data_IF_053252352232
#
_entry.id   IF_053252352232
#
_cell.length_a   1.000
_cell.length_b   1.000
_cell.length_c   1.000
_cell.angle_alpha   90.00
_cell.angle_beta   90.00
_cell.angle_gamma   90.00
#
_symmetry.space_group_name_H-M   'P 1'
#
loop_
_entity.id
_entity.type
_entity.pdbx_description
1 polymer ?
#
# COMPACT_ATOMS: atom_id res chain seq x y z
N UNK A 1 -3.90 13.55 4.51
CA UNK A 1 -2.61 14.27 5.32
C UNK A 1 -3.64 15.00 6.16
N UNK A 2 -3.03 15.21 8.07
CA UNK A 2 -3.59 16.21 8.56
C UNK A 2 -2.40 17.29 9.01
N UNK A 3 -2.65 18.30 9.55
CA UNK A 3 -1.71 18.64 10.31
C UNK A 3 -2.26 19.20 11.67
N UNK A 4 -1.42 18.69 12.88
CA UNK A 4 -1.29 18.74 14.34
C UNK A 4 -1.20 20.29 14.47
N UNK A 5 -1.49 20.54 16.00
CA UNK A 5 -1.63 21.96 16.24
C UNK A 5 -0.05 22.31 16.55
N UNK A 6 1.10 20.75 16.94
CA UNK A 6 2.05 21.13 16.90
C UNK A 6 3.19 21.33 15.82
N UNK A 7 2.73 21.59 14.88
CA UNK A 7 3.32 22.13 13.28
C UNK A 7 3.86 21.08 12.57
N UNK A 8 3.61 19.40 12.72
CA UNK A 8 3.72 18.38 12.55
C UNK A 8 2.82 18.15 11.84
N UNK A 9 2.49 16.14 11.37
CA UNK A 9 1.78 15.93 9.93
C UNK A 9 1.44 14.67 10.43
N UNK A 10 0.22 14.52 10.02
CA UNK A 10 -0.12 12.94 10.43
C UNK A 10 -0.77 12.28 8.70
N UNK A 11 -0.18 11.12 8.71
CA UNK A 11 -0.74 10.56 7.12
C UNK A 11 -1.89 9.52 7.44
N UNK A 12 -2.61 9.29 7.25
CA UNK A 12 -3.67 8.45 6.87
C UNK A 12 -4.27 7.78 5.75
N UNK A 13 -3.90 6.60 5.68
CA UNK A 13 -4.26 5.99 4.62
C UNK A 13 -5.66 5.15 4.38
N UNK A 14 -6.95 5.88 3.42
CA UNK A 14 -7.79 5.16 3.66
C UNK A 14 -8.11 3.80 2.73
N UNK A 15 -8.52 2.61 3.17
CA UNK A 15 -8.74 1.54 2.79
C UNK A 15 -10.20 1.35 3.11
N UNK A 16 -10.32 0.35 1.79
CA UNK A 16 -11.64 -0.70 1.89
C UNK A 16 -11.09 -2.24 1.86
N UNK A 17 -12.10 -2.94 2.39
CA UNK A 17 -11.61 -4.35 2.51
C UNK A 17 -12.66 -5.06 2.83
N UNK A 18 -12.50 -6.35 2.71
CA UNK A 18 -13.91 -7.52 2.02
C UNK A 18 -13.67 -7.76 3.68
N UNK A 19 -12.56 -8.29 3.98
CA UNK A 19 -12.88 -8.91 5.99
C UNK A 19 -11.87 -8.03 6.16
N UNK A 20 -12.16 -8.13 7.57
CA UNK A 20 -11.06 -7.14 8.74
C UNK A 20 -10.07 -7.75 9.02
N UNK A 21 -8.96 -7.70 7.92
CA UNK A 21 -7.88 -8.34 8.68
C UNK A 21 -6.77 -7.09 8.56
N UNK A 22 -5.80 -7.49 9.84
CA UNK A 22 -4.44 -7.00 9.37
C UNK A 22 -3.53 -6.65 8.24
N UNK A 23 -3.18 -5.73 7.70
CA UNK A 23 -2.42 -5.68 6.96
C UNK A 23 -1.35 -4.83 6.77
N UNK A 24 -1.02 -4.29 8.07
CA UNK A 24 -0.35 -3.18 8.64
C UNK A 24 1.22 -3.43 7.78
N UNK A 25 1.81 -4.34 8.30
CA UNK A 25 3.12 -4.91 7.56
C UNK A 25 3.04 -4.38 5.91
N UNK A 26 1.59 -5.16 5.24
CA UNK A 26 2.30 -4.57 3.81
C UNK A 26 2.15 -3.27 3.56
N UNK A 27 1.56 -2.49 4.08
CA UNK A 27 1.44 -1.78 3.77
C UNK A 27 2.41 0.15 4.81
N UNK A 28 3.23 -0.76 5.58
CA UNK A 28 4.00 -0.05 6.25
C UNK A 28 5.08 0.78 5.21
N UNK A 29 5.29 -0.23 3.83
CA UNK A 29 6.48 0.63 3.38
C UNK A 29 5.71 1.49 2.28
N UNK A 30 4.31 1.60 1.71
CA UNK A 30 3.79 2.60 1.52
C UNK A 30 3.71 4.18 1.98
N UNK A 31 3.22 3.84 3.45
CA UNK A 31 3.33 5.19 4.57
C UNK A 31 4.43 5.20 4.96
N UNK A 32 5.70 4.87 4.69
CA UNK A 32 6.89 4.95 5.39
C UNK A 32 7.43 6.04 4.05
N UNK A 33 6.95 5.50 2.72
CA UNK A 33 7.29 6.32 1.30
C UNK A 33 6.55 7.60 1.50
N UNK A 34 5.48 7.78 1.72
CA UNK A 34 5.16 9.04 1.40
C UNK A 34 5.30 9.80 2.61
N UNK A 35 6.43 9.57 3.78
CA UNK A 35 6.88 10.30 5.03
C UNK A 35 7.79 11.36 4.50
N UNK A 36 8.46 10.11 3.75
CA UNK A 36 9.98 10.37 3.27
C UNK A 36 9.62 11.23 2.26
N UNK A 37 8.86 11.25 1.35
CA UNK A 37 8.47 12.40 0.24
C UNK A 37 8.02 13.91 0.87
N UNK A 38 7.05 13.56 1.99
CA UNK A 38 6.92 14.79 2.53
C UNK A 38 7.92 15.48 3.58
N UNK A 39 9.07 14.49 4.02
CA UNK A 39 10.08 15.05 4.76
C UNK A 39 11.52 15.36 4.03
N UNK A 40 11.05 15.45 2.61
CA UNK A 40 12.23 15.34 1.59
C UNK A 40 11.66 15.61 -0.20
N UNK A 41 10.86 16.85 0.23
CA UNK A 41 10.60 17.61 -0.86
C UNK A 41 11.50 18.13 -1.91
N UNK A 42 11.07 17.42 -3.13
CA UNK A 42 11.91 17.92 -4.40
C UNK A 42 12.28 19.89 -4.50
N UNK A 43 10.69 19.96 -3.67
CA UNK A 43 10.48 21.68 -3.69
C UNK A 43 9.80 22.07 -2.70
N UNK A 44 9.93 23.37 -2.14
CA UNK A 44 9.10 23.74 -0.82
C UNK A 44 9.25 23.09 0.50
N UNK A 45 8.77 23.49 1.36
CA UNK A 45 9.35 23.35 2.74
C UNK A 45 8.77 21.79 3.22
N UNK A 46 9.81 21.38 3.67
CA UNK A 46 9.84 20.10 4.66
C UNK A 46 9.28 19.80 5.45
N UNK A 47 7.57 18.68 5.80
CA UNK A 47 6.80 18.47 6.43
C UNK A 47 6.99 17.46 7.56
N UNK A 48 7.69 17.41 8.65
CA UNK A 48 7.59 16.57 9.63
C UNK A 48 6.16 15.65 9.81
N UNK A 49 6.48 14.19 9.62
CA UNK A 49 5.92 13.19 10.38
C UNK A 49 5.79 12.67 11.30
N UNK A 50 4.37 12.73 12.17
CA UNK A 50 5.02 12.56 13.26
C UNK A 50 3.89 11.28 13.78
N UNK A 51 2.81 11.01 12.84
CA UNK A 51 1.80 9.83 12.85
C UNK A 51 1.53 9.57 11.53
N UNK A 52 1.59 8.04 11.42
CA UNK A 52 0.94 7.56 10.16
C UNK A 52 0.23 5.78 10.99
N UNK A 53 -0.77 5.92 10.00
CA UNK A 53 -1.55 4.71 9.68
C UNK A 53 -2.52 4.42 9.03
N UNK A 54 -2.99 3.78 8.90
CA UNK A 54 -4.87 3.00 8.18
C UNK A 54 -5.98 3.24 8.97
N UNK A 55 -6.67 4.30 8.16
CA UNK A 55 -8.18 3.74 8.38
C UNK A 55 -9.03 2.87 7.60
N UNK A 56 -9.36 2.02 8.21
CA UNK A 56 -9.74 0.75 7.51
C UNK A 56 -11.02 0.47 7.58
N UNK A 57 -12.30 0.44 6.31
CA UNK A 57 -13.63 -0.04 6.67
C UNK A 57 -13.59 -1.41 6.17
N UNK A 58 -14.17 -2.25 6.22
CA UNK A 58 -14.48 -3.21 5.88
C UNK A 58 -16.16 -3.45 6.26
N UNK A 59 -16.60 -4.22 5.16
CA UNK A 59 -18.04 -4.36 4.65
C UNK A 59 -18.69 -5.61 5.79
N UNK A 60 -19.20 -5.21 6.36
CA UNK A 60 -20.55 -6.28 7.61
C UNK A 60 -21.76 -6.65 6.78
N UNK A 61 -22.38 -6.17 5.78
CA UNK A 61 -23.52 -6.55 5.68
C UNK A 61 -23.92 -5.50 4.34
N UNK A 62 -24.45 -5.64 3.28
CA UNK A 62 -25.45 -4.62 2.37
C UNK A 62 -26.79 -4.38 3.06
N UNK A 63 -27.45 -2.80 3.37
CA UNK A 63 -28.66 -3.09 3.83
C UNK A 63 -29.37 -2.15 3.00
N UNK A 64 -30.64 -2.68 3.40
CA UNK A 64 -31.52 -1.91 2.29
C UNK A 64 -32.58 -2.72 0.68
N UNK A 65 -33.21 -2.40 -0.16
CA UNK A 65 -33.99 -3.04 -0.95
C UNK A 65 -34.33 -2.18 -2.13
N UNK A 66 -34.78 -2.57 -2.99
CA UNK A 66 -34.95 -2.03 -4.09
C UNK A 66 -36.15 -0.91 -4.30
N UNK A 67 -36.71 -0.92 -3.29
CA UNK A 67 -37.76 0.36 -3.36
C UNK A 67 -37.26 1.17 -2.12
N UNK A 68 -36.39 1.46 -1.80
CA UNK A 68 -35.28 2.26 -0.68
C UNK A 68 -33.81 2.79 -0.80
N UNK A 69 -33.11 1.73 -1.64
CA UNK A 69 -32.12 1.99 -2.06
C UNK A 69 -31.19 0.87 -1.60
N UNK A 70 -29.69 0.76 -1.93
CA UNK A 70 -29.23 0.16 -0.91
C UNK A 70 -27.75 0.89 -0.36
N UNK A 71 -27.51 0.52 0.88
CA UNK A 71 -26.91 1.08 1.67
C UNK A 71 -25.56 -0.25 1.75
N UNK A 72 -24.32 0.48 2.49
CA UNK A 72 -23.35 -0.52 3.14
C UNK A 72 -23.15 -0.19 4.97
N UNK A 73 -23.76 -0.94 5.48
CA UNK A 73 -22.76 -1.24 6.80
C UNK A 73 -21.50 -1.99 6.83
N UNK A 74 -20.75 -0.73 7.48
CA UNK A 74 -18.96 -0.96 7.56
C UNK A 74 -18.90 -0.84 8.81
N UNK A 75 -17.85 -1.40 9.47
CA UNK A 75 -16.78 -1.28 10.42
C UNK A 75 -15.63 -0.70 9.86
N UNK A 76 -15.05 0.45 10.82
CA UNK A 76 -14.39 1.36 10.98
C UNK A 76 -13.33 0.65 11.64
N UNK A 77 -11.84 0.78 11.25
CA UNK A 77 -10.83 0.37 12.06
C UNK A 77 -9.50 0.86 12.04
N UNK A 78 -9.16 1.87 13.08
CA UNK A 78 -7.81 2.54 13.21
C UNK A 78 -6.63 1.46 13.41
N UNK A 79 -5.39 1.45 12.51
CA UNK A 79 -4.67 1.15 12.62
C UNK A 79 -2.86 1.87 12.78
N UNK A 80 -2.36 1.65 13.65
CA UNK A 80 -1.33 3.01 13.84
C UNK A 80 -0.07 2.01 13.25
N UNK A 81 0.75 2.48 12.54
CA UNK A 81 1.87 2.35 12.20
C UNK A 81 3.20 2.74 12.66
N UNK A 82 4.46 2.49 12.65
CA UNK A 82 5.41 2.66 13.44
C UNK A 82 6.18 3.66 11.99
N UNK A 83 6.99 4.33 12.29
CA UNK A 83 8.49 5.00 11.21
C UNK A 83 9.20 4.06 11.40
N UNK A 84 9.65 3.62 10.34
CA UNK A 84 10.90 2.68 10.32
C UNK A 84 11.26 2.82 8.83
N UNK A 85 11.90 4.23 8.56
CA UNK A 85 12.89 4.85 7.22
C UNK A 85 14.29 3.75 6.95
N UNK A 86 14.84 3.05 7.69
CA UNK A 86 15.63 2.57 7.54
C UNK A 86 15.21 0.50 6.81
N UNK A 87 13.73 0.20 7.28
CA UNK A 87 13.37 -0.58 6.43
C UNK A 87 12.92 -0.23 5.21
N UNK A 88 12.14 0.63 4.94
CA UNK A 88 12.13 1.69 3.41
C UNK A 88 13.30 1.97 2.57
N UNK A 89 14.67 1.86 3.05
CA UNK A 89 16.01 2.33 2.74
C UNK A 89 16.08 1.24 1.92
N UNK A 90 15.87 -0.10 2.93
CA UNK A 90 16.47 -1.18 2.39
C UNK A 90 15.76 -2.18 1.21
N UNK A 91 14.58 -1.47 1.51
CA UNK A 91 13.32 -2.19 0.48
C UNK A 91 13.31 -1.29 -0.61
N UNK A 92 14.23 -0.16 -0.91
CA UNK A 92 13.92 0.33 -2.17
C UNK A 92 15.22 -0.13 -2.71
N UNK A 93 16.26 0.01 -1.85
CA UNK A 93 17.79 -1.24 -2.23
C UNK A 93 17.21 -1.79 -3.21
N UNK A 94 16.64 -3.20 -2.76
CA UNK A 94 16.38 -4.36 -3.02
C UNK A 94 15.65 -3.81 -4.24
N UNK A 95 14.78 -3.55 -4.69
CA UNK A 95 13.93 -3.08 -5.75
C UNK A 95 14.39 -2.40 -6.84
N UNK A 96 15.35 -1.46 -6.68
CA UNK A 96 16.49 -0.82 -7.61
C UNK A 96 17.32 -2.04 -8.04
N UNK A 97 18.00 -2.95 -6.97
CA UNK A 97 18.98 -3.95 -7.50
C UNK A 97 18.09 -4.73 -8.59
N UNK A 98 16.59 -5.07 -8.32
CA UNK A 98 15.89 -6.08 -9.03
C UNK A 98 15.59 -5.18 -10.24
N UNK A 99 15.12 -3.54 -10.64
CA UNK A 99 14.57 -3.63 -11.69
C UNK A 99 15.43 -3.19 -12.65
N UNK A 100 16.68 -2.85 -12.39
CA UNK A 100 18.08 -2.45 -12.97
C UNK A 100 19.20 -3.62 -13.33
N UNK A 101 18.86 -4.38 -12.63
CA UNK A 101 19.52 -5.79 -12.79
C UNK A 101 19.35 -6.64 -13.95
N UNK A 102 20.05 -7.90 -14.32
CA UNK A 102 19.82 -8.79 -15.38
C UNK A 102 18.14 -9.83 -14.84
N UNK A 103 17.06 -9.72 -15.50
CA UNK A 103 16.19 -10.42 -15.20
C UNK A 103 16.52 -11.98 -14.68
N UNK A 104 16.35 -12.27 -13.41
CA UNK A 104 16.35 -13.23 -13.08
C UNK A 104 15.46 -14.78 -13.31
N UNK A 105 16.64 -15.70 -13.31
CA UNK A 105 15.38 -17.17 -13.52
C UNK A 105 14.17 -17.27 -12.94
N UNK A 106 13.04 -17.73 -14.03
CA UNK A 106 12.29 -18.10 -13.05
C UNK A 106 12.39 -19.27 -12.03
N UNK A 107 11.15 -19.13 -11.27
CA UNK A 107 11.39 -20.30 -10.20
C UNK A 107 10.56 -21.37 -10.63
N UNK A 108 10.14 -22.58 -10.13
CA UNK A 108 9.51 -23.57 -11.14
C UNK A 108 8.00 -23.39 -10.31
N UNK A 109 7.73 -22.98 -9.13
CA UNK A 109 6.39 -22.63 -8.82
C UNK A 109 5.82 -21.51 -8.99
N UNK A 110 6.32 -20.63 -9.64
CA UNK A 110 5.91 -19.02 -10.11
C UNK A 110 5.13 -19.20 -11.24
N UNK A 111 3.73 -19.14 -10.72
CA UNK A 111 2.75 -19.08 -11.57
C UNK A 111 2.56 -17.98 -12.88
N UNK A 112 3.10 -16.79 -12.44
CA UNK A 112 3.33 -15.73 -13.08
C UNK A 112 3.97 -16.11 -14.32
N UNK A 113 5.19 -16.54 -13.95
CA UNK A 113 6.34 -17.30 -14.66
C UNK A 113 6.07 -18.08 -16.08
N UNK A 114 5.18 -19.40 -15.19
CA UNK A 114 4.41 -20.24 -16.21
C UNK A 114 3.79 -19.72 -17.04
N UNK A 115 2.27 -18.72 -16.39
CA UNK A 115 1.15 -18.07 -17.16
C UNK A 115 2.22 -17.38 -18.73
N UNK A 116 3.37 -16.77 -18.60
CA UNK A 116 4.33 -15.66 -19.39
C UNK A 116 4.85 -16.93 -20.90
N UNK A 117 5.51 -17.72 -19.95
CA UNK A 117 5.84 -18.94 -20.60
C UNK A 117 4.91 -19.47 -21.85
N UNK A 118 3.53 -20.27 -21.32
CA UNK A 118 2.67 -20.63 -21.99
C UNK A 118 1.96 -19.28 -23.11
N UNK A 119 2.16 -18.60 -22.48
CA UNK A 119 1.26 -17.01 -23.15
C UNK A 119 2.09 -17.37 -25.02
N UNK A 120 3.82 -17.28 -24.33
CA UNK A 120 4.58 -17.01 -25.64
C UNK A 120 4.55 -18.20 -26.30
N UNK A 121 4.40 -19.59 -25.84
CA UNK A 121 4.01 -20.91 -27.19
C UNK A 121 2.80 -20.66 -27.09
N UNK A 122 2.01 -19.81 -26.96
CA UNK A 122 0.80 -20.32 -27.63
C UNK A 122 0.62 -19.24 -28.74
N UNK A 123 1.04 -17.54 -28.26
CA UNK A 123 1.24 -16.66 -29.38
C UNK A 123 1.77 -16.18 -30.40
N UNK A 124 3.19 -17.48 -29.84
CA UNK A 124 4.41 -17.38 -30.59
C UNK A 124 5.16 -16.07 -30.40
N UNK A 125 6.38 -15.65 -30.37
CA UNK A 125 7.47 -14.88 -29.51
C UNK A 125 7.52 -14.00 -30.52
N UNK A 126 7.01 -12.78 -29.73
CA UNK A 126 7.16 -11.54 -30.88
C UNK A 126 8.64 -10.71 -29.41
#
# INVERSE_FOLDING_TARGET
MIEFADGTYGIIDCKFQAKDSDKTDLYQPQLEAYAFALENPASGEAKKVSLMGLLVWSLLEPAGDVTKGFGLKLKHTWRPIARNPEALATRLTDFITVVSGKMPAAKDNCDMCNYLTNRREFIGAE
#
